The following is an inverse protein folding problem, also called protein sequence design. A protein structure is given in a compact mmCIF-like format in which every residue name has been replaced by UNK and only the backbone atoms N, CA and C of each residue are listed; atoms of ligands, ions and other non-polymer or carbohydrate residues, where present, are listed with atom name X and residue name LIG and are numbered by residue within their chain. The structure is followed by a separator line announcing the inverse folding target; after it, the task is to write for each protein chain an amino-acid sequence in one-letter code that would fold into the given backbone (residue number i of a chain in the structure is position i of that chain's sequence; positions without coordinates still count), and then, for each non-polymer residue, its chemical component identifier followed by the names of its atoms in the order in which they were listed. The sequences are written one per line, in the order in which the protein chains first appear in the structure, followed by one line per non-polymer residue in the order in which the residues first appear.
data_IF_278240559521
#
_entry.id   IF_278240559521
#
_cell.length_a   1.000
_cell.length_b   1.000
_cell.length_c   1.000
_cell.angle_alpha   90.00
_cell.angle_beta   90.00
_cell.angle_gamma   90.00
#
_symmetry.space_group_name_H-M   'P 1'
#
loop_
_entity.id
_entity.type
_entity.pdbx_description
1 polymer ?
#
# COMPACT_ATOMS: atom_id res chain seq x y z
N UNK A 1 -22.01 -26.45 22.03
CA UNK A 1 -20.59 -26.38 21.73
C UNK A 1 -20.31 -25.50 20.93
N UNK A 2 -20.26 -24.55 20.41
CA UNK A 2 -20.30 -23.44 19.38
C UNK A 2 -18.73 -23.34 19.19
N UNK A 3 -18.10 -23.93 17.70
CA UNK A 3 -16.84 -23.71 17.45
C UNK A 3 -16.80 -22.44 17.09
N UNK A 4 -16.41 -20.96 17.61
CA UNK A 4 -16.19 -19.90 17.50
C UNK A 4 -15.05 -20.22 16.32
N UNK A 5 -14.83 -20.03 14.95
CA UNK A 5 -14.25 -20.06 13.80
C UNK A 5 -13.25 -18.98 13.96
N UNK A 6 -12.28 -18.53 14.09
CA UNK A 6 -11.18 -17.38 14.58
C UNK A 6 -11.15 -17.37 13.26
N UNK A 7 -11.63 -16.34 12.40
CA UNK A 7 -11.13 -16.28 11.24
C UNK A 7 -10.02 -15.07 11.24
N UNK A 8 -8.72 -15.85 10.95
CA UNK A 8 -7.11 -14.96 11.51
C UNK A 8 -7.19 -13.93 10.48
N UNK A 9 -7.46 -12.92 10.53
CA UNK A 9 -6.59 -12.23 8.96
C UNK A 9 -5.90 -12.22 8.37
N UNK A 10 -5.53 -12.59 7.28
CA UNK A 10 -4.39 -12.67 7.04
C UNK A 10 -3.70 -11.42 6.41
N UNK A 11 -2.39 -10.99 6.50
CA UNK A 11 -1.93 -10.16 5.76
C UNK A 11 -0.67 -10.32 4.79
N UNK A 12 -1.59 -9.84 3.38
CA UNK A 12 -0.95 -10.18 2.23
C UNK A 12 0.51 -9.65 1.88
N UNK A 13 2.00 -10.12 2.09
CA UNK A 13 2.75 -9.54 2.14
C UNK A 13 3.22 -9.39 0.81
N UNK A 14 3.83 -8.25 0.25
CA UNK A 14 4.25 -8.34 -1.10
C UNK A 14 5.22 -8.61 -1.10
N UNK A 15 5.98 -9.18 -1.64
CA UNK A 15 7.53 -9.65 -1.86
C UNK A 15 8.49 -9.23 -2.28
N UNK A 16 10.07 -9.13 -1.84
CA UNK A 16 11.30 -8.38 -2.80
C UNK A 16 10.77 -7.94 -3.65
N UNK A 17 10.72 -9.17 -4.65
CA UNK A 17 10.95 -9.16 -6.22
C UNK A 17 9.77 -8.50 -6.42
N UNK A 18 8.79 -8.26 -6.07
CA UNK A 18 7.61 -7.51 -6.68
C UNK A 18 7.75 -5.84 -6.48
N UNK A 19 8.22 -6.06 -5.10
CA UNK A 19 8.44 -4.40 -4.72
C UNK A 19 9.50 -4.08 -5.52
N UNK A 20 10.76 -4.64 -5.83
CA UNK A 20 11.75 -4.18 -6.97
C UNK A 20 11.25 -4.09 -8.27
N UNK A 21 10.22 -4.89 -8.80
CA UNK A 21 9.85 -4.57 -10.18
C UNK A 21 8.70 -3.30 -9.60
N UNK A 22 7.95 -3.35 -8.75
CA UNK A 22 7.29 -1.99 -8.34
C UNK A 22 8.23 -0.23 -8.69
N UNK A 23 9.42 -0.53 -7.94
CA UNK A 23 10.26 0.35 -7.39
C UNK A 23 10.78 0.84 -8.72
N UNK A 24 10.89 -0.25 -9.68
CA UNK A 24 11.86 -0.24 -10.96
C UNK A 24 10.73 0.79 -11.87
N UNK A 25 9.36 0.11 -12.11
CA UNK A 25 8.16 1.45 -13.11
C UNK A 25 8.46 2.56 -12.47
N UNK A 26 8.07 3.02 -10.72
CA UNK A 26 8.25 3.85 -10.11
C UNK A 26 9.35 4.70 -10.23
N UNK A 27 10.45 4.61 -11.03
CA UNK A 27 11.57 5.39 -11.30
C UNK A 27 11.39 5.45 -12.57
N UNK A 28 10.70 4.77 -13.65
CA UNK A 28 10.57 5.41 -15.12
C UNK A 28 9.42 6.48 -14.76
N UNK A 29 8.54 6.30 -14.01
CA UNK A 29 6.97 7.16 -13.62
C UNK A 29 7.48 8.71 -13.66
N UNK A 30 8.49 8.53 -12.08
CA UNK A 30 9.13 9.80 -12.14
C UNK A 30 9.84 10.82 -13.44
N UNK A 31 10.67 9.98 -13.88
CA UNK A 31 11.80 10.49 -14.69
C UNK A 31 10.50 11.02 -16.18
N UNK A 32 8.99 10.33 -16.61
CA UNK A 32 8.13 10.25 -17.84
C UNK A 32 6.83 11.61 -17.23
N UNK A 33 6.96 11.41 -15.63
CA UNK A 33 6.26 12.59 -15.21
C UNK A 33 6.71 14.17 -15.42
N UNK A 34 8.18 14.13 -15.44
CA UNK A 34 8.82 15.20 -16.02
C UNK A 34 9.02 15.60 -17.41
N UNK A 35 8.81 15.04 -17.66
CA UNK A 35 8.36 15.02 -19.53
C UNK A 35 7.52 15.66 -20.03
N UNK A 36 7.86 16.05 -21.52
CA UNK A 36 6.48 17.01 -22.02
C UNK A 36 5.60 15.81 -23.34
N UNK A 37 6.86 14.54 -23.75
CA UNK A 37 6.17 14.15 -24.60
C UNK A 37 5.70 12.54 -23.88
N UNK A 38 4.83 11.71 -24.69
CA UNK A 38 4.80 10.20 -24.07
C UNK A 38 6.38 9.52 -23.80
N UNK A 39 5.85 8.25 -22.99
CA UNK A 39 7.26 7.77 -22.68
C UNK A 39 6.99 6.18 -22.81
N UNK A 40 7.55 5.72 -24.34
CA UNK A 40 7.52 3.95 -24.52
C UNK A 40 8.62 3.07 -23.20
N UNK A 41 7.67 2.50 -22.80
CA UNK A 41 8.36 1.70 -21.86
C UNK A 41 8.45 -0.03 -22.15
N UNK A 42 9.60 -0.47 -21.94
CA UNK A 42 9.75 -1.58 -22.30
C UNK A 42 10.44 -2.72 -21.09
N UNK A 43 9.82 -4.01 -20.68
CA UNK A 43 10.66 -4.90 -20.27
C UNK A 43 11.61 -5.05 -20.77
N UNK A 44 13.01 -6.22 -20.35
CA UNK A 44 14.47 -6.16 -20.93
C UNK A 44 13.75 -7.53 -21.99
N UNK A 45 12.82 -8.56 -21.66
CA UNK A 45 12.44 -9.55 -22.09
C UNK A 45 11.62 -9.63 -23.29
N UNK A 46 10.96 -8.00 -23.47
CA UNK A 46 10.25 -8.10 -24.41
C UNK A 46 10.89 -8.05 -26.40
N UNK A 47 10.17 -8.84 -26.96
CA UNK A 47 10.20 -8.68 -28.60
C UNK A 47 9.68 -8.10 -29.55
N UNK A 48 10.00 -6.95 -29.98
CA UNK A 48 9.27 -6.06 -30.97
C UNK A 48 8.35 -7.09 -32.25
N UNK A 49 7.56 -6.85 -32.61
CA UNK A 49 7.08 -7.82 -33.89
C UNK A 49 7.63 -6.98 -35.01
N UNK A 50 7.19 -7.92 -36.64
CA UNK A 50 7.71 -6.87 -37.39
C UNK A 50 6.62 -5.78 -37.61
N UNK A 51 6.50 -5.51 -37.59
CA UNK A 51 4.81 -4.35 -37.60
C UNK A 51 4.96 -3.49 -36.67
N UNK A 52 5.74 -3.64 -35.23
CA UNK A 52 5.75 -2.60 -34.77
C UNK A 52 6.12 -1.39 -35.04
N UNK A 53 7.24 -0.98 -35.81
CA UNK A 53 7.66 0.60 -36.51
C UNK A 53 6.65 0.88 -37.69
N UNK A 54 5.90 -0.10 -38.33
CA UNK A 54 4.85 0.58 -39.10
C UNK A 54 3.16 1.03 -38.73
N UNK A 55 3.09 -0.33 -37.60
CA UNK A 55 1.80 0.32 -37.10
C UNK A 55 1.99 1.60 -35.83
N UNK A 56 3.05 1.63 -35.34
CA UNK A 56 2.74 2.24 -34.04
C UNK A 56 2.57 4.31 -34.29
N UNK A 57 3.00 4.18 -35.40
CA UNK A 57 2.66 5.85 -35.89
C UNK A 57 1.17 5.72 -36.19
N UNK A 58 0.35 5.06 -36.67
CA UNK A 58 -1.18 4.80 -37.24
C UNK A 58 -1.83 4.80 -35.71
N UNK A 59 -1.74 4.24 -34.75
CA UNK A 59 -2.06 3.72 -33.21
C UNK A 59 -1.93 5.13 -32.94
N UNK A 60 -0.73 5.93 -33.06
CA UNK A 60 -0.60 7.29 -32.08
C UNK A 60 -1.54 7.97 -32.63
N UNK A 61 -1.62 8.36 -33.47
CA UNK A 61 -2.36 9.10 -34.73
C UNK A 61 -4.47 9.08 -34.52
N UNK A 62 -4.40 7.48 -34.18
CA UNK A 62 -5.88 7.07 -33.80
C UNK A 62 -5.99 7.35 -31.98
N UNK A 63 -4.97 7.31 -31.29
CA UNK A 63 -4.65 7.49 -30.04
C UNK A 63 -5.92 8.92 -29.69
N UNK A 64 -7.08 8.77 -28.84
CA UNK A 64 -7.85 10.32 -28.39
C UNK A 64 -7.00 11.16 -27.78
N UNK A 65 -7.09 12.53 -27.74
CA UNK A 65 -6.19 13.65 -27.32
C UNK A 65 -5.88 13.05 -26.16
N UNK A 66 -7.10 12.57 -25.67
CA UNK A 66 -7.49 12.17 -24.07
C UNK A 66 -6.76 11.11 -23.47
N UNK A 67 -6.07 10.28 -24.41
CA UNK A 67 -5.60 9.03 -23.82
C UNK A 67 -4.52 9.06 -23.08
N UNK A 68 -4.10 8.39 -21.78
CA UNK A 68 -3.83 8.83 -21.01
C UNK A 68 -2.48 7.46 -20.60
N UNK A 69 -2.94 6.12 -21.08
CA UNK A 69 -2.19 4.83 -21.18
C UNK A 69 -2.67 3.81 -22.23
N UNK A 70 -1.51 3.34 -23.21
CA UNK A 70 -1.45 2.51 -24.29
C UNK A 70 -0.81 1.03 -23.91
N UNK A 71 -1.76 -0.12 -23.91
CA UNK A 71 -1.03 -1.13 -23.82
C UNK A 71 -0.24 -1.84 -25.65
N UNK A 72 0.39 -2.29 -25.40
CA UNK A 72 0.61 -3.07 -26.82
C UNK A 72 0.91 -4.25 -27.34
N UNK A 73 -0.45 -5.19 -26.35
CA UNK A 73 -1.05 -6.59 -26.43
C UNK A 73 -1.43 -7.08 -25.25
N UNK A 74 -1.72 -8.24 -24.70
CA UNK A 74 -2.20 -9.09 -24.10
C UNK A 74 -0.95 -10.07 -23.98
N UNK A 75 -0.80 -10.60 -22.53
CA UNK A 75 0.29 -11.38 -21.96
C UNK A 75 -0.91 -12.86 -22.55
N UNK A 76 0.73 -13.48 -23.56
CA UNK A 76 -0.34 -14.83 -24.04
C UNK A 76 -0.02 -15.73 -22.81
N UNK A 77 -1.13 -16.28 -22.35
CA UNK A 77 -0.96 -17.98 -22.04
C UNK A 77 -1.92 -17.80 -20.86
N UNK A 78 -2.37 -16.55 -19.47
CA UNK A 78 -3.46 -17.37 -18.21
C UNK A 78 -4.45 -15.85 -18.11
N UNK A 79 -5.46 -16.81 -17.51
CA UNK A 79 -6.79 -17.00 -16.23
C UNK A 79 -7.54 -15.75 -16.51
N UNK A 80 -6.73 -14.43 -16.82
CA UNK A 80 -7.61 -13.25 -17.03
C UNK A 80 -7.86 -11.91 -18.24
N UNK A 81 -9.20 -12.53 -18.37
CA UNK A 81 -9.89 -11.73 -19.56
C UNK A 81 -9.76 -10.60 -19.25
N UNK A 82 -8.96 -9.33 -20.20
CA UNK A 82 -9.19 -8.12 -19.50
C UNK A 82 -10.56 -7.96 -20.20
N UNK A 83 -11.33 -6.63 -19.35
CA UNK A 83 -12.14 -5.94 -19.43
C UNK A 83 -12.11 -4.80 -20.39
N UNK A 84 -12.58 -5.43 -21.69
CA UNK A 84 -12.23 -4.35 -23.00
C UNK A 84 -13.88 -3.90 -23.95
N UNK A 85 -13.73 -2.81 -24.22
CA UNK A 85 -14.84 -2.38 -25.23
C UNK A 85 -14.38 -2.24 -26.11
N UNK A 86 -14.73 -2.03 -27.64
CA UNK A 86 -14.31 -1.59 -28.46
C UNK A 86 -14.79 0.04 -29.02
N UNK A 87 -13.59 0.34 -29.21
CA UNK A 87 -13.38 1.83 -29.58
C UNK A 87 -13.08 2.02 -30.72
N UNK A 88 -12.48 1.22 -31.57
CA UNK A 88 -12.10 1.38 -33.23
C UNK A 88 -11.84 -0.02 -33.71
N UNK A 89 -11.43 0.26 -34.98
CA UNK A 89 -10.69 -1.13 -35.46
C UNK A 89 -9.31 -1.64 -35.28
N UNK A 90 -8.70 -0.83 -34.35
CA UNK A 90 -7.33 -1.03 -34.29
C UNK A 90 -7.39 -0.71 -32.75
N UNK A 91 -8.28 -0.44 -31.89
CA UNK A 91 -8.07 -0.19 -30.56
C UNK A 91 -8.99 -0.32 -29.83
N UNK A 92 -9.17 -1.21 -28.46
CA UNK A 92 -9.64 -1.51 -27.65
C UNK A 92 -9.59 0.15 -26.25
N UNK A 93 -10.76 0.12 -25.72
CA UNK A 93 -10.80 0.93 -24.75
C UNK A 93 -10.91 -0.45 -23.71
N UNK A 94 -9.99 -0.16 -22.45
CA UNK A 94 -9.98 -0.66 -21.10
C UNK A 94 -10.51 -0.31 -19.88
N UNK A 95 -11.50 -1.19 -19.59
CA UNK A 95 -12.66 -1.20 -18.48
C UNK A 95 -12.59 -1.66 -17.59
N UNK A 96 -11.05 -1.91 -17.17
CA UNK A 96 -10.64 -2.94 -16.31
C UNK A 96 -9.80 -4.20 -16.16
N UNK A 97 -9.12 -4.89 -15.03
CA UNK A 97 -8.78 -6.22 -15.29
C UNK A 97 -7.73 -6.35 -16.23
N UNK A 98 -6.88 -6.06 -15.93
CA UNK A 98 -5.13 -6.49 -17.23
C UNK A 98 -4.10 -6.67 -16.33
N UNK A 99 -3.26 -7.65 -16.36
CA UNK A 99 -1.95 -8.23 -15.78
C UNK A 99 -0.77 -8.13 -16.73
N UNK A 100 0.35 -7.24 -16.62
CA UNK A 100 1.68 -7.06 -16.95
C UNK A 100 2.00 -5.71 -17.39
N UNK A 101 2.84 -5.36 -17.28
CA UNK A 101 4.18 -4.04 -17.36
C UNK A 101 5.37 -4.27 -18.34
N UNK A 102 4.57 -5.38 -19.10
CA UNK A 102 5.84 -5.86 -19.87
C UNK A 102 5.93 -4.97 -21.28
N UNK A 103 5.20 -3.89 -21.80
CA UNK A 103 4.70 -3.15 -22.85
C UNK A 103 3.86 -2.01 -22.74
N UNK A 104 4.55 -0.90 -22.28
CA UNK A 104 3.04 0.21 -22.74
C UNK A 104 3.75 1.46 -23.10
N UNK A 105 2.78 2.62 -23.68
CA UNK A 105 2.98 4.08 -23.34
C UNK A 105 2.24 4.66 -21.77
N UNK A 106 3.06 5.64 -21.74
CA UNK A 106 2.47 6.46 -20.54
C UNK A 106 2.49 7.96 -20.69
N UNK A 107 1.57 9.11 -20.58
CA UNK A 107 1.52 10.56 -20.09
C UNK A 107 2.33 10.86 -19.16
N UNK A 108 2.89 12.13 -19.36
CA UNK A 108 3.14 12.95 -18.38
C UNK A 108 2.66 12.83 -17.15
N UNK A 109 1.36 13.32 -17.33
CA UNK A 109 -0.30 13.33 -16.46
C UNK A 109 -0.55 12.20 -16.03
N UNK A 110 -0.19 11.21 -16.66
CA UNK A 110 -0.78 9.69 -15.92
C UNK A 110 0.14 9.17 -14.88
N UNK A 111 1.51 9.54 -15.71
CA UNK A 111 2.60 8.76 -14.54
C UNK A 111 2.79 9.74 -13.51
N UNK A 112 2.63 10.94 -13.06
CA UNK A 112 2.15 11.77 -12.02
C UNK A 112 0.79 11.20 -11.48
N UNK A 113 -0.35 10.93 -12.21
CA UNK A 113 -1.34 10.27 -11.45
C UNK A 113 -0.94 9.00 -10.46
N UNK A 114 -0.02 7.85 -10.98
CA UNK A 114 0.30 6.78 -10.53
C UNK A 114 2.09 7.32 -9.61
N UNK A 115 2.33 8.21 -9.60
CA UNK A 115 3.12 8.50 -8.76
C UNK A 115 2.39 8.78 -7.54
N UNK A 116 1.63 9.99 -7.30
CA UNK A 116 0.93 10.05 -6.25
C UNK A 116 -0.22 9.06 -5.39
N UNK A 117 -0.72 8.34 -5.69
CA UNK A 117 -1.36 7.12 -5.33
C UNK A 117 -0.83 5.52 -5.12
N UNK A 118 0.25 5.27 -5.70
CA UNK A 118 1.36 4.12 -5.93
C UNK A 118 1.32 3.44 -4.14
N UNK A 119 1.67 4.79 -3.40
CA UNK A 119 1.84 4.30 -1.60
C UNK A 119 0.54 4.01 -0.64
N UNK A 120 0.82 2.84 -0.40
CA UNK A 120 1.72 2.05 0.00
C UNK A 120 1.31 1.29 -1.21
N UNK A 121 2.69 0.36 -1.37
CA UNK A 121 2.69 -1.00 -1.95
C UNK A 121 1.71 -1.79 -1.79
N UNK A 122 0.61 -2.34 -2.02
CA UNK A 122 0.02 -3.42 -1.75
C UNK A 122 -0.29 -4.88 -2.22
N UNK A 123 0.07 -4.87 -3.26
CA UNK A 123 -0.22 -5.86 -4.24
C UNK A 123 0.95 -5.61 -6.07
N UNK A 124 1.18 -6.67 -6.73
CA UNK A 124 1.41 -6.12 -7.82
C UNK A 124 1.41 -4.51 -8.68
N UNK A 125 2.62 -3.93 -8.99
CA UNK A 125 2.39 -2.76 -9.59
C UNK A 125 1.32 -2.95 -10.80
N UNK A 126 1.40 -3.91 -11.39
CA UNK A 126 0.38 -4.08 -12.72
C UNK A 126 -1.22 -3.84 -12.28
N UNK A 127 -1.95 -4.75 -11.40
CA UNK A 127 -2.67 -4.93 -10.66
C UNK A 127 -2.86 -3.48 -9.58
N UNK A 128 -1.94 -2.80 -9.24
CA UNK A 128 -1.92 -0.93 -8.74
C UNK A 128 -2.46 -0.08 -9.38
N UNK A 129 -1.39 -0.24 -10.62
CA UNK A 129 -1.64 0.75 -11.87
C UNK A 129 -3.05 1.02 -12.49
N UNK A 130 -3.86 -0.68 -12.67
CA UNK A 130 -5.31 -0.48 -13.47
C UNK A 130 -6.11 -0.22 -12.10
N UNK A 131 -6.01 -0.07 -10.54
CA UNK A 131 -6.62 0.14 -9.94
C UNK A 131 -6.73 1.67 -9.69
N UNK A 132 -5.56 2.29 -10.10
CA UNK A 132 -5.31 3.48 -9.63
C UNK A 132 -5.99 4.11 -10.86
N UNK A 133 -5.71 3.93 -12.32
CA UNK A 133 -6.40 4.10 -13.54
C UNK A 133 -7.80 4.25 -13.69
N UNK A 134 -8.91 3.12 -12.62
CA UNK A 134 -9.92 2.87 -12.92
C UNK A 134 -10.32 4.33 -11.76
N UNK A 135 -9.68 4.08 -10.90
CA UNK A 135 -10.18 5.24 -9.30
C UNK A 135 -9.70 6.70 -9.85
N UNK A 136 -8.95 7.02 -10.51
CA UNK A 136 -8.94 8.53 -10.96
C UNK A 136 -9.17 9.18 -12.44
N UNK A 137 -10.04 7.70 -13.11
CA UNK A 137 -10.71 7.98 -14.24
C UNK A 137 -9.14 8.15 -15.85
N UNK A 138 -8.12 7.63 -15.62
CA UNK A 138 -7.21 7.62 -16.55
C UNK A 138 -8.35 6.91 -17.66
N UNK A 139 -8.14 7.42 -18.96
CA UNK A 139 -7.85 6.89 -20.27
C UNK A 139 -7.19 5.88 -20.78
N UNK A 140 -7.92 4.71 -20.50
CA UNK A 140 -6.25 3.43 -20.36
C UNK A 140 -6.93 2.88 -21.86
N UNK A 141 -6.07 2.33 -23.01
CA UNK A 141 -6.21 2.16 -24.06
C UNK A 141 -5.17 0.47 -24.64
N UNK A 142 -5.62 -0.27 -25.37
CA UNK A 142 -4.89 -1.43 -25.95
C UNK A 142 -4.88 -1.55 -27.35
N UNK A 143 -3.91 -2.04 -28.13
CA UNK A 143 -4.02 -2.25 -29.49
C UNK A 143 -4.95 -3.52 -30.08
N UNK A 144 -5.16 -3.73 -30.88
CA UNK A 144 -6.18 -5.27 -31.41
C UNK A 144 -5.19 -6.31 -31.30
N UNK A 145 -4.24 -5.12 -32.69
CA UNK A 145 -2.76 -6.06 -33.04
C UNK A 145 -2.11 -6.33 -32.06
N UNK A 146 -1.81 -7.45 -31.80
CA UNK A 146 -0.19 -7.62 -31.06
C UNK A 146 1.11 -7.03 -31.48
N UNK A 147 1.38 -6.16 -30.91
CA UNK A 147 2.97 -5.53 -31.15
C UNK A 147 4.40 -6.11 -31.00
N UNK A 148 3.91 -6.57 -29.70
CA UNK A 148 5.63 -7.16 -29.12
C UNK A 148 4.70 -8.43 -28.85
N UNK A 149 5.82 -9.64 -28.30
CA UNK A 149 5.76 -10.77 -27.46
C UNK A 149 6.56 -10.62 -26.47
N UNK A 150 6.61 -11.57 -25.34
CA UNK A 150 7.91 -11.65 -24.15
C UNK A 150 7.99 -12.97 -24.60
N UNK A 151 9.14 -13.46 -23.75
CA UNK A 151 9.76 -15.41 -24.25
C UNK A 151 9.99 -15.75 -22.88
N UNK A 152 8.34 -16.26 -22.45
CA UNK A 152 8.41 -16.77 -21.30
C UNK A 152 9.30 -18.39 -21.06
N UNK A 153 9.91 -18.41 -22.19
CA UNK A 153 10.59 -19.92 -21.58
C UNK A 153 11.93 -19.94 -20.72
N UNK A 154 12.33 -18.78 -20.00
CA UNK A 154 12.48 -18.99 -18.92
C UNK A 154 12.14 -19.17 -17.83
N UNK A 155 11.83 -20.02 -17.06
CA UNK A 155 10.98 -20.89 -15.76
C UNK A 155 11.13 -19.51 -14.44
N UNK A 156 9.99 -18.97 -14.76
CA UNK A 156 9.85 -17.74 -13.63
C UNK A 156 10.62 -18.32 -12.48
N UNK A 157 11.86 -18.34 -11.88
CA UNK A 157 12.35 -18.30 -10.63
C UNK A 157 12.24 -17.46 -9.46
N UNK A 158 11.55 -16.63 -9.90
CA UNK A 158 11.58 -15.03 -9.30
C UNK A 158 10.08 -15.10 -8.53
N UNK A 159 10.34 -14.34 -7.34
CA UNK A 159 9.22 -14.69 -6.54
C UNK A 159 8.24 -13.03 -6.94
N UNK A 160 8.99 -12.93 -7.79
CA UNK A 160 7.13 -11.20 -8.36
C UNK A 160 6.03 -11.84 -7.90
N UNK A 161 5.56 -12.73 -8.41
CA UNK A 161 4.52 -13.41 -8.85
C UNK A 161 4.19 -14.30 -6.77
N UNK A 162 4.59 -14.20 -6.17
CA UNK A 162 4.34 -14.77 -4.88
C UNK A 162 3.72 -13.70 -4.07
N UNK A 163 2.90 -14.76 -3.25
CA UNK A 163 2.26 -13.86 -2.54
C UNK A 163 2.86 -14.97 -1.13
N UNK A 164 2.87 -14.16 -0.04
CA UNK A 164 3.30 -15.06 1.69
C UNK A 164 2.46 -14.26 2.38
N UNK A 165 1.36 -15.70 2.89
CA UNK A 165 0.24 -15.52 3.93
C UNK A 165 1.03 -15.28 5.15
N UNK A 166 1.17 -14.41 5.57
CA UNK A 166 1.70 -14.51 7.43
C UNK A 166 0.66 -14.09 7.89
N UNK A 167 0.40 -14.95 8.79
CA UNK A 167 -0.45 -14.79 10.15
C UNK A 167 -0.34 -13.34 10.50
N UNK A 168 -1.25 -13.06 10.72
CA UNK A 168 -1.41 -11.57 12.02
C UNK A 168 -0.59 -11.57 13.09
N UNK A 169 0.68 -10.99 13.22
CA UNK A 169 1.38 -10.92 14.30
C UNK A 169 1.13 -9.55 15.37
N UNK A 170 0.26 -9.93 16.72
CA UNK A 170 0.50 -8.58 17.58
C UNK A 170 1.28 -8.98 18.61
N UNK A 171 2.35 -8.03 18.64
CA UNK A 171 3.79 -8.10 19.82
C UNK A 171 2.97 -8.50 20.93
N UNK A 172 2.89 -9.40 22.12
CA UNK A 172 2.23 -9.26 23.69
C UNK A 172 3.56 -8.55 24.34
N UNK A 173 3.09 -7.56 23.78
CA UNK A 173 3.79 -6.13 24.61
C UNK A 173 2.99 -5.25 24.91
N UNK A 174 2.44 -4.45 26.21
CA UNK A 174 2.15 -3.01 26.56
C UNK A 174 3.48 -1.95 26.54
N UNK A 175 3.30 -0.91 25.59
CA UNK A 175 3.94 0.31 25.82
C UNK A 175 3.07 1.28 26.52
N UNK A 176 3.92 1.79 27.46
CA UNK A 176 3.40 3.04 27.98
C UNK A 176 4.46 4.17 27.98
N UNK A 177 4.08 5.26 28.19
CA UNK A 177 4.59 6.61 28.06
C UNK A 177 4.77 7.38 29.48
N UNK A 178 5.64 7.86 30.09
CA UNK A 178 5.74 8.52 31.41
C UNK A 178 6.58 9.48 31.20
N UNK A 179 6.62 10.97 30.69
CA UNK A 179 7.70 11.77 30.38
C UNK A 179 7.53 12.88 31.57
N UNK A 180 8.74 13.85 31.52
CA UNK A 180 8.83 14.92 33.18
C UNK A 180 9.98 14.16 33.79
N UNK A 181 10.41 14.67 34.94
CA UNK A 181 11.22 14.42 35.52
C UNK A 181 10.93 14.00 36.93
N UNK A 182 8.82 14.38 36.61
CA UNK A 182 8.48 13.72 37.96
C UNK A 182 8.09 12.42 38.17
N UNK A 183 7.63 11.57 39.52
CA UNK A 183 8.04 10.89 39.89
C UNK A 183 6.41 9.72 39.14
N UNK A 184 6.20 9.05 38.61
CA UNK A 184 4.51 8.75 38.11
C UNK A 184 4.08 8.15 39.59
N UNK A 185 2.82 8.72 39.40
CA UNK A 185 1.83 8.91 40.63
C UNK A 185 1.56 7.20 40.47
N UNK A 186 1.04 7.01 42.08
CA UNK A 186 1.09 5.44 42.40
C UNK A 186 -0.59 4.90 41.61
N UNK A 187 -1.21 5.74 41.31
CA UNK A 187 -2.82 5.18 40.91
C UNK A 187 -1.78 4.57 39.19
N UNK A 188 -1.32 5.62 38.46
CA UNK A 188 -0.64 4.95 37.31
C UNK A 188 -0.04 3.35 37.49
N UNK A 189 0.78 3.80 38.63
CA UNK A 189 1.63 2.04 38.85
C UNK A 189 0.70 1.47 38.85
N UNK A 190 -0.27 1.34 40.36
CA UNK A 190 -1.16 0.15 39.97
C UNK A 190 -2.03 0.13 38.52
N UNK A 191 -2.35 0.87 37.82
CA UNK A 191 -3.03 0.61 36.78
C UNK A 191 -2.23 -0.40 35.43
N UNK A 192 -0.63 0.45 35.45
CA UNK A 192 0.07 -0.47 34.76
C UNK A 192 0.44 -2.01 35.15
N UNK A 193 1.03 -2.16 36.96
CA UNK A 193 0.34 -3.67 37.26
C UNK A 193 -0.83 -4.19 37.26
N UNK A 194 -2.29 -3.87 36.97
CA UNK A 194 -3.46 -4.35 36.87
C UNK A 194 -3.29 -4.88 35.44
N UNK A 195 -2.24 -3.96 34.35
CA UNK A 195 -2.32 -4.67 32.56
C UNK A 195 -1.51 -6.05 33.06
N UNK A 196 -0.31 -5.92 33.79
CA UNK A 196 0.20 -7.18 33.60
C UNK A 196 -0.59 -8.67 34.41
N UNK A 197 -0.78 -8.16 35.37
CA UNK A 197 -1.48 -8.98 36.28
C UNK A 197 -2.64 -10.09 35.32
N UNK A 198 -3.69 -8.86 35.09
CA UNK A 198 -4.65 -9.70 33.34
C UNK A 198 -4.28 -10.53 32.15
N UNK A 199 -2.40 -9.77 31.55
CA UNK A 199 -1.84 -10.60 30.97
C UNK A 199 -0.87 -11.00 31.34
N UNK A 200 -0.30 -12.09 31.76
CA UNK A 200 0.78 -12.24 33.01
C UNK A 200 2.02 -12.85 31.31
N UNK A 201 1.61 -13.56 30.60
CA UNK A 201 2.17 -13.49 29.64
C UNK A 201 2.90 -12.40 28.59
N UNK A 202 2.10 -11.50 28.61
CA UNK A 202 2.32 -9.79 28.25
C UNK A 202 3.37 -9.33 28.70
N UNK A 203 4.66 -8.45 27.93
CA UNK A 203 5.66 -8.00 29.01
C UNK A 203 4.81 -6.59 28.95
N UNK A 204 5.91 -5.32 29.91
CA UNK A 204 5.05 -4.54 29.95
C UNK A 204 6.39 -3.58 29.64
N UNK A 205 7.00 -2.68 28.50
CA UNK A 205 7.53 -1.62 28.63
C UNK A 205 7.06 -0.25 28.86
N UNK A 206 7.89 0.79 29.88
CA UNK A 206 7.69 2.27 30.34
C UNK A 206 8.30 3.04 29.77
N UNK A 207 7.91 3.61 29.19
CA UNK A 207 9.32 4.62 28.28
C UNK A 207 9.14 6.19 28.95
N UNK A 208 10.34 6.21 29.40
CA UNK A 208 10.69 7.65 29.44
C UNK A 208 11.80 8.83 29.25
N UNK A 209 11.85 9.86 29.35
CA UNK A 209 12.79 10.56 28.21
C UNK A 209 14.14 10.46 28.21
N UNK A 210 14.69 9.38 29.14
CA UNK A 210 16.02 8.82 28.94
C UNK A 210 15.81 7.44 28.41
N UNK A 211 14.74 6.93 28.11
CA UNK A 211 14.47 5.31 27.82
C UNK A 211 13.70 5.67 26.01
N UNK A 212 13.35 6.58 26.06
CA UNK A 212 12.50 6.43 24.69
C UNK A 212 13.63 5.70 23.15
N UNK A 213 12.69 5.59 22.59
CA UNK A 213 13.58 4.98 21.54
C UNK A 213 14.44 6.10 20.15
N UNK A 214 15.40 6.14 19.52
CA UNK A 214 15.13 6.91 18.65
C UNK A 214 14.17 7.58 17.73
N UNK A 215 13.81 8.48 17.42
CA UNK A 215 12.68 8.55 16.77
C UNK A 215 11.97 9.13 15.64
N UNK A 216 11.83 8.80 14.91
CA UNK A 216 11.61 9.36 13.11
C UNK A 216 11.03 10.71 13.01
N UNK A 217 10.20 10.75 14.30
CA UNK A 217 9.81 12.16 14.59
C UNK A 217 10.46 12.93 15.18
N UNK A 218 11.64 12.73 15.50
CA UNK A 218 12.47 13.56 16.98
C UNK A 218 12.29 15.22 16.46
N UNK A 219 12.05 15.68 15.59
CA UNK A 219 12.00 17.22 15.20
C UNK A 219 10.62 17.46 15.40
N UNK A 220 9.67 16.88 15.58
CA UNK A 220 8.01 17.53 15.87
C UNK A 220 7.88 17.34 17.47
N UNK A 221 8.48 15.89 18.20
CA UNK A 221 8.90 15.88 19.61
C UNK A 221 9.77 16.99 20.21
N UNK A 222 10.61 17.83 19.40
CA UNK A 222 11.70 18.76 19.93
C UNK A 222 10.53 20.15 20.37
N UNK A 223 10.11 20.37 19.27
CA UNK A 223 9.03 21.24 18.96
C UNK A 223 7.75 21.93 20.13
N UNK A 224 7.22 20.57 20.51
CA UNK A 224 6.24 20.85 21.16
C UNK A 224 6.28 20.21 23.06
N UNK A 225 5.67 21.68 23.49
CA UNK A 225 6.12 21.85 24.38
C UNK A 225 5.27 21.22 25.62
N UNK A 226 4.48 20.72 25.74
CA UNK A 226 3.25 19.73 26.23
C UNK A 226 3.66 18.43 26.19
N UNK A 227 4.00 17.65 27.67
CA UNK A 227 4.37 16.34 27.40
C UNK A 227 3.26 15.13 27.22
N UNK A 228 1.89 15.80 26.80
CA UNK A 228 0.56 15.27 26.21
C UNK A 228 0.64 14.94 24.85
N UNK A 229 1.56 16.25 24.00
CA UNK A 229 1.49 16.09 22.87
C UNK A 229 3.31 15.47 22.54
N UNK A 230 3.92 15.36 23.20
CA UNK A 230 5.34 14.62 22.79
C UNK A 230 4.93 13.26 23.30
N UNK A 231 3.91 12.75 23.94
CA UNK A 231 3.26 11.40 24.31
C UNK A 231 2.71 10.74 22.71
N UNK A 232 2.00 12.02 21.93
CA UNK A 232 1.07 11.54 21.11
C UNK A 232 2.04 11.20 19.74
N UNK A 233 2.72 12.13 19.75
CA UNK A 233 4.42 11.54 18.49
C UNK A 233 4.89 10.57 19.67
N UNK A 234 5.61 9.95 20.12
CA UNK A 234 6.07 9.06 20.58
C UNK A 234 5.71 7.69 20.41
N UNK A 235 4.16 7.87 20.72
CA UNK A 235 3.73 6.82 20.62
C UNK A 235 3.45 6.16 18.95
N UNK A 236 3.33 7.41 17.80
CA UNK A 236 3.56 6.74 16.51
C UNK A 236 4.78 5.86 16.10
N UNK A 237 6.20 6.67 16.60
CA UNK A 237 7.31 6.01 16.44
C UNK A 237 7.63 4.72 17.16
N UNK A 238 7.21 4.70 18.34
CA UNK A 238 6.97 3.43 19.24
C UNK A 238 6.30 2.28 18.32
N UNK A 239 5.21 2.70 18.25
CA UNK A 239 4.61 1.28 17.27
C UNK A 239 4.97 0.64 16.08
N UNK A 240 5.55 1.57 15.05
CA UNK A 240 6.06 1.88 13.88
C UNK A 240 7.74 0.88 14.10
N UNK A 241 8.18 0.87 15.21
CA UNK A 241 9.83 0.28 15.73
C UNK A 241 9.73 -1.05 16.57
N UNK A 242 7.76 -1.26 17.34
CA UNK A 242 8.04 -2.00 17.92
C UNK A 242 6.76 -2.91 18.43
N UNK A 243 5.51 -2.40 18.21
CA UNK A 243 3.94 -2.02 18.14
C UNK A 243 3.75 -3.52 19.33
N UNK A 244 2.38 -3.57 20.57
CA UNK A 244 1.60 -2.50 20.22
C UNK A 244 1.07 -1.21 21.49
N UNK A 245 0.20 -0.29 21.11
CA UNK A 245 0.30 0.60 22.08
C UNK A 245 -0.69 0.37 22.82
N UNK A 246 -0.87 1.09 24.29
CA UNK A 246 -1.66 1.33 25.63
C UNK A 246 -1.15 2.55 26.41
N UNK A 247 -2.28 3.61 26.37
CA UNK A 247 -2.03 5.06 27.01
C UNK A 247 -1.96 4.75 28.74
N UNK A 248 -1.47 5.32 29.02
CA UNK A 248 -1.21 5.53 30.93
C UNK A 248 -2.60 5.83 31.55
N UNK A 249 -3.11 6.73 30.61
CA UNK A 249 -4.52 7.15 31.08
C UNK A 249 -5.94 6.20 30.80
N UNK A 250 -5.47 4.73 30.23
CA UNK A 250 -6.57 4.28 29.71
C UNK A 250 -7.14 3.16 31.07
N UNK A 251 -7.69 2.89 31.36
CA UNK A 251 -8.21 1.61 32.49
C UNK A 251 -8.45 0.49 31.79
N UNK A 252 -8.18 -0.94 32.51
CA UNK A 252 -8.57 -2.11 31.88
C UNK A 252 -9.87 -2.38 31.60
N UNK A 253 -10.77 -1.54 32.51
CA UNK A 253 -12.24 -1.89 32.78
C UNK A 253 -12.65 -1.32 31.59
N UNK A 254 -11.94 -0.44 31.40
CA UNK A 254 -12.98 0.61 29.84
C UNK A 254 -12.15 -0.10 28.59
N UNK A 255 -11.01 -1.14 28.77
CA UNK A 255 -11.00 -0.77 27.33
C UNK A 255 -11.53 -2.26 27.02
N UNK A 256 -12.33 -3.61 27.90
CA UNK A 256 -13.35 -4.52 27.64
C UNK A 256 -14.13 -4.33 26.84
N UNK A 257 -14.67 -3.37 26.86
CA UNK A 257 -15.98 -2.47 25.78
C UNK A 257 -15.48 -1.81 24.58
N UNK A 258 -14.32 -1.77 24.36
CA UNK A 258 -14.30 -2.00 23.05
C UNK A 258 -13.18 -2.80 22.03
N UNK A 259 -14.16 -3.22 21.55
CA UNK A 259 -13.58 -4.29 20.31
C UNK A 259 -14.13 -4.33 19.10
N UNK A 260 -15.59 -3.24 19.04
CA UNK A 260 -15.86 -2.72 17.74
C UNK A 260 -16.48 -1.37 17.52
N UNK A 261 -15.96 -0.58 16.02
CA UNK A 261 -15.95 0.38 15.94
C UNK A 261 -17.50 0.66 15.58
N UNK A 262 -18.30 0.85 16.55
CA UNK A 262 -19.74 1.15 16.60
C UNK A 262 -19.95 1.27 17.76
N UNK A 263 -19.56 2.65 18.12
CA UNK A 263 -20.21 3.26 19.44
C UNK A 263 -20.93 4.65 18.69
N UNK A 264 -22.00 4.65 18.30
CA UNK A 264 -22.79 5.87 18.41
C UNK A 264 -22.99 6.73 19.82
N UNK A 265 -23.16 7.79 19.31
CA UNK A 265 -23.26 9.16 20.45
C UNK A 265 -24.57 9.15 20.33
N UNK A 266 -24.88 8.85 20.99
CA UNK A 266 -26.77 9.57 21.34
C UNK A 266 -27.12 9.22 23.00
N UNK A 267 -25.89 9.91 24.20
CA UNK A 267 -26.96 10.33 25.18
C UNK A 267 -26.69 11.61 25.25
N UNK A 268 -28.50 12.47 25.13
CA UNK A 268 -28.78 13.72 25.86
C UNK A 268 -29.65 13.82 24.51
N UNK A 269 -30.95 14.05 24.94
CA UNK A 269 -31.67 14.78 26.41
C UNK A 269 -33.27 14.35 26.00
N UNK A 270 -34.27 14.84 27.26
CA UNK A 270 -35.16 15.02 27.53
C UNK A 270 -36.39 14.57 27.32
N UNK A 271 -37.26 14.06 28.42
CA UNK A 271 -37.93 14.18 29.43
C UNK A 271 -37.97 13.56 30.63
#
# INVERSE_FOLDING_TARGET
MFATSTRTSATVRVQEGALGCAESHIAVWREAAGRQNWTLVFEDDVHLLPEFDALLPELLQRLPSNADLLYFGNMIGETVEPSLSDFDEFLWRMDGNHWGTYAYMISPAAAQTLLNNVYPISKQVDSMMIDIAQGFGLRVFMSKTKLVRIDNRQKRTSNVQRYEVEPLYIPKLFHFIWLGSDAMPAAYQANIRAWQSMYPSWRVQVWRDDTLPRMVNQHLFDRTLSYMQKSDIARYDIVLQYGTWRSTRSSPARARACVHPRCDDSSTRRV
#
